data_IF_766130282763
#
_entry.id   IF_766130282763
#
_cell.length_a   1.000
_cell.length_b   1.000
_cell.length_c   1.000
_cell.angle_alpha   90.00
_cell.angle_beta   90.00
_cell.angle_gamma   90.00
#
_symmetry.space_group_name_H-M   'P 1'
#
loop_
_entity.id
_entity.type
_entity.pdbx_description
1 polymer ?
#
# COMPACT_ATOMS: atom_id res chain seq x y z
N UNK A 1 -27.44 -32.36 13.44
CA UNK A 1 -26.00 -32.11 14.06
C UNK A 1 -25.17 -33.38 13.49
N UNK A 2 -25.45 -34.46 12.52
CA UNK A 2 -24.71 -35.45 12.30
C UNK A 2 -23.87 -35.21 10.74
N UNK A 3 -24.64 -34.37 9.90
CA UNK A 3 -24.22 -33.55 8.48
C UNK A 3 -22.52 -32.99 8.62
N UNK A 4 -22.37 -32.37 9.88
CA UNK A 4 -20.66 -31.90 9.34
C UNK A 4 -20.21 -32.90 10.20
N UNK A 5 -19.79 -34.07 10.57
CA UNK A 5 -19.10 -35.30 11.31
C UNK A 5 -18.02 -35.99 10.27
N UNK A 6 -19.13 -35.87 8.80
CA UNK A 6 -18.22 -36.33 7.51
C UNK A 6 -17.48 -36.00 6.71
N UNK A 7 -16.83 -34.70 7.18
CA UNK A 7 -15.60 -34.34 6.48
C UNK A 7 -14.34 -35.11 6.47
N UNK A 8 -14.69 -36.15 5.74
CA UNK A 8 -13.27 -37.02 6.09
C UNK A 8 -12.16 -36.14 5.36
N UNK A 9 -11.11 -35.15 6.01
CA UNK A 9 -10.26 -35.06 6.13
C UNK A 9 -9.33 -35.89 4.93
N UNK A 10 -9.34 -35.49 3.56
CA UNK A 10 -8.63 -36.27 2.86
C UNK A 10 -7.38 -35.99 3.33
N UNK A 11 -6.08 -37.20 3.51
CA UNK A 11 -5.17 -36.97 3.76
C UNK A 11 -4.06 -36.90 3.02
N UNK A 12 -4.42 -35.61 1.81
CA UNK A 12 -3.70 -35.13 0.88
C UNK A 12 -2.53 -35.35 0.97
N UNK A 13 -1.13 -35.72 0.21
CA UNK A 13 0.27 -35.55 0.51
C UNK A 13 0.34 -34.08 0.44
N UNK A 14 1.37 -33.39 1.05
CA UNK A 14 1.59 -31.95 0.30
C UNK A 14 2.37 -32.04 -0.64
N UNK A 15 3.21 -33.12 -1.39
CA UNK A 15 3.59 -32.72 -2.96
C UNK A 15 2.52 -32.72 -3.69
N UNK A 16 1.63 -32.97 -3.46
CA UNK A 16 0.09 -32.90 -4.48
C UNK A 16 -0.15 -31.63 -4.11
N UNK A 17 -0.31 -30.88 -3.24
CA UNK A 17 -1.03 -29.65 -3.23
C UNK A 17 0.18 -28.67 -3.68
N UNK A 18 1.31 -28.77 -3.55
CA UNK A 18 2.79 -28.40 -4.15
C UNK A 18 2.35 -28.25 -5.78
N UNK A 19 1.86 -29.23 -6.16
CA UNK A 19 2.26 -29.66 -7.82
C UNK A 19 0.90 -28.93 -7.81
N UNK A 20 -0.18 -28.67 -7.30
CA UNK A 20 -1.49 -27.84 -7.75
C UNK A 20 -1.39 -26.60 -7.43
N UNK A 21 -0.09 -25.61 -6.70
CA UNK A 21 -0.50 -24.17 -6.84
C UNK A 21 0.87 -24.38 -7.33
N UNK A 22 1.67 -24.49 -8.33
CA UNK A 22 2.76 -24.54 -9.02
C UNK A 22 4.12 -24.88 -8.86
N UNK A 23 4.21 -26.22 -8.63
CA UNK A 23 5.21 -27.09 -8.26
C UNK A 23 6.14 -27.06 -7.39
N UNK A 24 7.07 -28.02 -7.44
CA UNK A 24 7.71 -28.39 -6.30
C UNK A 24 8.96 -27.41 -6.27
N UNK A 25 8.85 -26.77 -7.26
CA UNK A 25 10.49 -25.64 -7.10
C UNK A 25 9.64 -24.32 -6.74
N UNK A 26 8.47 -23.90 -5.91
CA UNK A 26 8.59 -22.76 -5.37
C UNK A 26 9.03 -22.92 -3.90
N UNK A 27 9.58 -21.55 -3.67
CA UNK A 27 9.69 -21.75 -2.42
C UNK A 27 8.48 -21.84 -1.02
N UNK A 28 8.91 -21.92 0.65
CA UNK A 28 7.70 -22.20 1.15
C UNK A 28 6.98 -20.81 1.39
N UNK A 29 7.41 -19.95 1.54
CA UNK A 29 6.60 -18.97 1.63
C UNK A 29 5.79 -18.30 0.30
N UNK A 30 6.22 -18.60 -0.77
CA UNK A 30 5.81 -18.49 -2.10
C UNK A 30 4.17 -19.60 -2.52
N UNK A 31 4.79 -20.87 -1.70
CA UNK A 31 3.64 -22.10 -1.38
C UNK A 31 2.38 -21.38 -0.72
N UNK A 32 3.16 -21.28 0.29
CA UNK A 32 2.26 -20.76 1.50
C UNK A 32 1.14 -19.37 1.39
N UNK A 33 1.61 -18.29 0.39
CA UNK A 33 0.91 -17.34 0.14
C UNK A 33 -0.25 -18.03 -1.19
N UNK A 34 0.33 -18.51 -2.13
CA UNK A 34 -0.53 -19.07 -3.30
C UNK A 34 -1.98 -19.80 -2.07
N UNK A 35 -1.37 -20.24 -1.35
CA UNK A 35 -2.09 -21.77 -0.03
C UNK A 35 -3.19 -20.82 -0.21
N UNK A 36 -3.13 -19.67 0.85
CA UNK A 36 -3.71 -19.14 2.04
C UNK A 36 -4.40 -17.94 1.10
N UNK A 37 -4.24 -17.42 -0.30
CA UNK A 37 -4.84 -16.38 -1.05
C UNK A 37 -5.88 -17.77 -1.95
N UNK A 38 -5.65 -19.23 -2.04
CA UNK A 38 -6.65 -19.54 -2.94
C UNK A 38 -6.52 -19.71 -4.37
N UNK A 39 -5.12 -19.66 -4.75
CA UNK A 39 -4.82 -20.04 -6.47
C UNK A 39 -3.40 -18.86 -6.43
N UNK A 40 -3.40 -18.72 -7.83
CA UNK A 40 -2.49 -17.86 -8.05
C UNK A 40 -3.01 -15.87 -8.86
N UNK A 41 -4.51 -16.35 -8.93
CA UNK A 41 -4.88 -15.41 -10.09
C UNK A 41 -4.67 -13.86 -8.96
N UNK A 42 -4.96 -13.79 -8.34
CA UNK A 42 -4.72 -12.57 -7.39
C UNK A 42 -3.06 -12.12 -7.40
N UNK A 43 -2.50 -13.12 -6.92
CA UNK A 43 -1.06 -12.51 -7.08
C UNK A 43 -0.59 -12.41 -8.23
N UNK A 44 -0.60 -12.93 -9.55
CA UNK A 44 -0.12 -12.48 -10.63
C UNK A 44 -0.83 -11.10 -10.98
N UNK A 45 -2.00 -10.84 -10.63
CA UNK A 45 -2.41 -9.70 -10.90
C UNK A 45 -2.24 -8.30 -10.06
N UNK A 46 -1.53 -8.68 -8.54
CA UNK A 46 -0.61 -8.06 -8.24
C UNK A 46 1.09 -7.20 -8.73
N UNK A 47 1.49 -8.89 -9.16
CA UNK A 47 2.63 -8.49 -9.87
C UNK A 47 2.86 -7.89 -11.56
N UNK A 48 1.72 -8.44 -12.19
CA UNK A 48 1.31 -7.18 -13.32
C UNK A 48 1.06 -6.44 -12.65
N UNK A 49 0.44 -6.15 -11.92
CA UNK A 49 0.00 -4.16 -11.47
C UNK A 49 1.79 -3.24 -11.17
N UNK A 50 2.62 -4.30 -11.04
CA UNK A 50 4.10 -3.61 -10.65
C UNK A 50 3.67 -3.39 -8.90
N UNK A 51 5.18 -2.21 -8.71
CA UNK A 51 5.59 -1.84 -7.80
C UNK A 51 4.62 -0.68 -7.33
N UNK A 52 3.81 -0.25 -5.91
CA UNK A 52 3.12 0.57 -5.80
C UNK A 52 3.35 1.96 -5.74
N UNK A 53 3.02 2.59 -6.63
CA UNK A 53 3.23 4.50 -6.67
C UNK A 53 3.74 4.47 -5.97
N UNK A 54 4.89 5.20 -5.63
CA UNK A 54 5.46 6.13 -4.98
C UNK A 54 5.43 7.49 -5.29
N UNK A 55 4.03 8.04 -4.45
CA UNK A 55 3.32 9.38 -4.73
C UNK A 55 4.40 10.74 -3.76
N UNK A 56 5.63 11.01 -4.82
CA UNK A 56 5.97 11.73 -4.75
C UNK A 56 5.44 13.17 -4.44
N UNK A 57 4.72 13.37 -2.94
CA UNK A 57 3.72 14.81 -2.78
C UNK A 57 4.45 15.80 -2.14
N UNK A 58 3.93 16.74 -2.92
CA UNK A 58 5.40 18.31 -2.34
C UNK A 58 3.70 19.02 -1.54
N UNK A 59 4.04 18.46 -0.44
CA UNK A 59 2.74 18.74 0.35
C UNK A 59 2.86 20.64 0.59
N UNK A 60 4.33 20.43 1.17
CA UNK A 60 4.78 22.20 1.30
C UNK A 60 4.27 22.67 0.23
N UNK A 61 4.33 22.55 -0.89
CA UNK A 61 4.51 23.91 -2.55
C UNK A 61 2.70 23.56 -2.32
N UNK A 62 1.90 22.57 -2.26
CA UNK A 62 0.46 22.28 -2.16
C UNK A 62 -0.23 23.21 -1.34
N UNK A 63 0.28 23.68 0.33
CA UNK A 63 -0.34 24.41 1.53
C UNK A 63 -0.04 25.56 0.94
N UNK A 64 1.17 25.60 0.38
CA UNK A 64 1.64 27.45 0.19
C UNK A 64 0.59 27.62 -0.85
N UNK A 65 -0.01 26.96 -2.56
CA UNK A 65 -0.54 27.24 -3.36
C UNK A 65 -2.18 27.42 -2.35
N UNK A 66 -2.42 26.79 -1.62
CA UNK A 66 -3.68 26.90 -0.45
C UNK A 66 -3.87 28.73 0.11
N UNK A 67 -3.06 28.33 0.48
CA UNK A 67 -2.48 29.74 1.93
C UNK A 67 -2.61 30.87 0.70
N UNK A 68 -2.25 30.81 -0.59
CA UNK A 68 -2.26 32.21 -1.79
C UNK A 68 -3.99 32.10 -1.79
N UNK A 69 -4.59 31.54 -1.97
CA UNK A 69 -6.06 31.88 -1.85
C UNK A 69 -6.47 32.22 -1.24
N UNK A 70 -6.30 32.24 0.39
CA UNK A 70 -7.09 32.49 1.27
C UNK A 70 -6.08 34.35 1.77
N UNK A 71 -6.92 35.24 1.47
CA UNK A 71 -6.47 36.25 1.29
C UNK A 71 -6.83 37.24 2.36
N UNK A 72 -7.29 36.54 4.20
CA UNK A 72 -7.42 36.80 5.17
C UNK A 72 -5.62 36.83 5.84
N UNK A 73 -5.06 35.34 4.97
CA UNK A 73 -3.56 35.07 5.97
C UNK A 73 -2.99 36.07 5.54
N UNK A 74 -2.59 36.72 6.83
CA UNK A 74 -1.27 37.83 6.97
C UNK A 74 0.04 37.73 7.07
N UNK A 75 0.09 36.41 7.59
CA UNK A 75 1.50 35.78 8.00
C UNK A 75 1.65 34.38 8.00
N UNK A 76 2.73 34.40 7.31
CA UNK A 76 3.35 32.86 6.82
C UNK A 76 4.50 32.58 7.49
N UNK A 77 4.55 31.93 7.95
CA UNK A 77 5.82 31.21 9.07
C UNK A 77 6.24 29.58 8.53
N UNK A 78 7.23 29.21 7.73
CA UNK A 78 7.71 28.03 7.51
C UNK A 78 9.20 28.09 8.48
N UNK A 79 9.79 26.43 8.73
CA UNK A 79 10.82 26.50 9.81
C UNK A 79 10.79 25.01 9.13
N UNK A 80 12.25 24.68 8.60
CA UNK A 80 13.29 23.66 8.66
C UNK A 80 14.04 23.60 9.20
N UNK A 81 14.86 22.75 10.46
CA UNK A 81 15.76 23.37 11.32
C UNK A 81 16.18 24.61 11.07
N UNK A 82 17.75 25.00 10.81
CA UNK A 82 17.76 26.17 11.37
C UNK A 82 17.42 27.49 9.74
N UNK A 83 16.72 27.12 9.03
CA UNK A 83 16.45 27.78 8.35
C UNK A 83 14.44 28.08 8.08
N UNK A 84 14.58 29.53 8.07
CA UNK A 84 13.16 29.89 8.10
C UNK A 84 13.05 30.75 7.22
N UNK A 85 11.51 30.75 6.77
CA UNK A 85 10.88 32.17 5.71
C UNK A 85 9.57 32.49 6.62
N UNK A 86 9.57 33.88 6.42
CA UNK A 86 8.26 34.35 7.16
C UNK A 86 7.92 35.24 6.25
N UNK A 87 6.75 35.48 5.82
CA UNK A 87 5.94 36.05 4.66
C UNK A 87 4.80 36.74 5.56
N UNK A 88 4.84 38.21 5.55
CA UNK A 88 4.15 38.82 5.82
C UNK A 88 3.14 40.09 4.99
N UNK A 89 1.91 39.96 5.22
CA UNK A 89 1.23 41.20 4.46
C UNK A 89 1.52 42.23 4.99
N UNK A 90 2.07 43.56 3.84
CA UNK A 90 2.63 44.68 4.52
C UNK A 90 1.32 45.80 3.69
N UNK A 91 0.27 45.79 4.81
CA UNK A 91 -1.00 47.24 4.38
C UNK A 91 0.02 48.14 4.02
N UNK A 92 0.34 48.44 2.84
CA UNK A 92 0.61 49.87 3.02
C UNK A 92 -0.66 50.32 2.66
N UNK A 93 -1.31 51.27 3.45
CA UNK A 93 -2.63 52.43 4.08
C UNK A 93 -2.61 53.05 2.66
#
# INVERSE_FOLDING_TARGET
LEVLSARQRQDIPLKEIRDKLGGSDLSDEEFLLRYIMKGEREIEAMRAAGPPKQYHATPLLTLVQELQKHRRVRYVQVQRGGNSLVIHSRNSA
#
